data_IF_035610072796
#
_entry.id   IF_035610072796
#
_cell.length_a   1.000
_cell.length_b   1.000
_cell.length_c   1.000
_cell.angle_alpha   90.00
_cell.angle_beta   90.00
_cell.angle_gamma   90.00
#
_symmetry.space_group_name_H-M   'P 1'
#
loop_
_entity.id
_entity.type
_entity.pdbx_description
1 polymer ?
#
# COMPACT_ATOMS: atom_id res chain seq x y z
N UNK A 1 22.57 2.25 4.89
CA UNK A 1 22.16 1.13 5.20
C UNK A 1 20.94 0.58 4.22
N UNK A 2 19.78 1.37 4.33
CA UNK A 2 18.40 1.49 3.73
C UNK A 2 17.97 1.20 2.23
N UNK A 3 18.83 1.90 1.43
CA UNK A 3 18.68 1.65 0.23
C UNK A 3 18.88 -0.07 -0.89
N UNK A 4 20.42 -0.33 -0.21
CA UNK A 4 20.38 -1.86 -0.25
C UNK A 4 19.41 -2.93 -0.74
N UNK A 5 18.40 -2.92 0.54
CA UNK A 5 17.28 -3.67 -0.33
C UNK A 5 16.45 -3.34 -1.34
N UNK A 6 16.61 -2.51 -2.03
CA UNK A 6 15.88 -2.05 -3.48
C UNK A 6 16.99 -2.91 -4.98
N UNK A 7 18.57 -3.27 -3.95
CA UNK A 7 19.32 -4.25 -5.12
C UNK A 7 19.48 -5.54 -4.79
N UNK A 8 18.76 -6.20 -3.93
CA UNK A 8 18.71 -7.76 -3.31
C UNK A 8 17.97 -8.29 -3.79
N UNK A 9 18.25 -9.54 -4.33
CA UNK A 9 17.28 -10.40 -4.82
C UNK A 9 15.79 -10.76 -3.89
N UNK A 10 14.85 -10.56 -4.38
CA UNK A 10 13.74 -11.08 -4.01
C UNK A 10 13.45 -12.67 -3.67
N UNK A 11 13.25 -12.64 -1.99
CA UNK A 11 13.02 -14.28 -1.64
C UNK A 11 11.81 -14.75 -2.32
N UNK A 12 11.98 -16.05 -3.14
CA UNK A 12 10.54 -16.70 -3.82
C UNK A 12 9.59 -16.53 -3.24
N UNK A 13 8.50 -16.66 -3.87
CA UNK A 13 6.98 -16.74 -3.70
C UNK A 13 6.84 -18.20 -3.86
N UNK A 14 5.63 -18.43 -3.33
CA UNK A 14 4.74 -19.89 -3.32
C UNK A 14 4.70 -20.00 -4.73
N UNK A 15 3.62 -19.44 -5.26
CA UNK A 15 2.86 -18.75 -6.30
C UNK A 15 3.05 -16.89 -6.98
N UNK A 16 2.84 -17.25 -8.41
CA UNK A 16 2.36 -16.45 -8.98
C UNK A 16 1.14 -16.32 -9.79
N UNK A 17 0.47 -15.39 -9.33
CA UNK A 17 -0.84 -15.72 -10.32
C UNK A 17 -1.39 -14.20 -10.67
N UNK A 18 -2.46 -14.57 -11.64
CA UNK A 18 -2.91 -13.34 -12.43
C UNK A 18 -4.09 -12.82 -11.92
N UNK A 19 -4.25 -11.74 -11.51
CA UNK A 19 -5.56 -10.96 -11.03
C UNK A 19 -6.36 -10.62 -12.74
N UNK A 20 -5.84 -10.35 -13.72
CA UNK A 20 -6.44 -9.45 -14.76
C UNK A 20 -5.82 -9.83 -15.91
N UNK A 21 -6.35 -9.39 -17.03
CA UNK A 21 -5.56 -9.80 -18.45
C UNK A 21 -4.64 -9.58 -19.06
N UNK A 22 -4.23 -8.13 -17.76
CA UNK A 22 -2.85 -7.39 -18.56
C UNK A 22 -1.54 -8.53 -17.91
N UNK A 23 0.14 -8.36 -18.73
CA UNK A 23 0.83 -9.09 -18.44
C UNK A 23 1.51 -8.18 -16.85
N UNK A 24 1.08 -7.23 -16.29
CA UNK A 24 1.42 -6.35 -15.40
C UNK A 24 0.41 -6.96 -14.16
N UNK A 25 -0.89 -7.47 -14.47
CA UNK A 25 -1.94 -7.72 -13.52
C UNK A 25 -1.68 -8.66 -12.68
N UNK A 26 -0.84 -9.21 -11.98
CA UNK A 26 -0.30 -10.40 -11.55
C UNK A 26 -0.13 -9.97 -9.92
N UNK A 27 0.23 -11.22 -8.73
CA UNK A 27 0.25 -10.63 -7.85
C UNK A 27 1.25 -12.69 -7.31
N UNK A 28 2.03 -11.93 -5.99
CA UNK A 28 3.15 -12.67 -5.83
C UNK A 28 2.77 -13.02 -4.56
N UNK A 29 2.12 -14.98 -4.30
CA UNK A 29 1.67 -15.39 -3.37
C UNK A 29 2.59 -15.84 -2.44
N UNK A 30 2.66 -15.84 -0.52
CA UNK A 30 3.68 -16.46 -0.17
C UNK A 30 2.68 -16.88 1.24
N UNK A 31 2.81 -18.17 1.69
CA UNK A 31 1.96 -18.75 2.07
C UNK A 31 2.36 -19.39 3.86
N UNK A 32 2.28 -18.86 4.85
CA UNK A 32 2.85 -19.43 6.01
C UNK A 32 2.56 -21.43 6.30
N UNK A 33 3.89 -21.81 6.82
CA UNK A 33 3.60 -23.13 6.89
C UNK A 33 2.22 -23.42 7.57
N UNK A 34 1.42 -24.51 7.71
CA UNK A 34 0.49 -24.99 8.67
C UNK A 34 -1.07 -25.23 7.25
N UNK A 35 -2.36 -25.72 8.43
CA UNK A 35 -3.11 -25.66 7.60
C UNK A 35 -4.22 -24.15 7.31
N UNK A 36 -3.88 -23.18 7.91
CA UNK A 36 -4.98 -22.13 7.93
C UNK A 36 -5.88 -21.72 8.83
N UNK A 37 -6.88 -21.60 8.93
CA UNK A 37 -6.88 -20.34 8.12
C UNK A 37 -6.02 -19.11 8.16
N UNK A 38 -5.55 -18.38 7.26
CA UNK A 38 -4.15 -17.44 7.79
C UNK A 38 -4.41 -16.08 7.63
N UNK A 39 -4.48 -15.15 8.19
CA UNK A 39 -4.60 -13.97 7.99
C UNK A 39 -3.74 -13.04 6.51
N UNK A 40 -4.21 -12.32 6.31
CA UNK A 40 -3.69 -11.86 4.82
C UNK A 40 -3.21 -10.58 5.11
N UNK A 41 -1.94 -10.56 4.48
CA UNK A 41 -1.40 -8.71 4.45
C UNK A 41 -1.29 -8.45 2.94
N UNK A 42 -1.96 -7.67 2.00
CA UNK A 42 -2.31 -7.27 0.43
C UNK A 42 -0.92 -6.17 1.01
N UNK A 43 -0.08 -6.60 -0.08
CA UNK A 43 1.10 -5.74 0.20
C UNK A 43 1.53 -5.14 -1.16
N UNK A 44 1.58 -3.43 -0.92
CA UNK A 44 1.88 -2.39 -2.09
C UNK A 44 3.09 -1.96 -2.83
N UNK A 45 3.97 -1.98 -3.36
CA UNK A 45 4.96 -1.51 -3.65
C UNK A 45 5.35 -0.15 -3.64
N UNK A 46 6.51 -0.07 -3.26
CA UNK A 46 6.85 1.96 -3.69
C UNK A 46 7.34 1.94 -5.23
N UNK A 47 7.41 3.26 -5.48
CA UNK A 47 8.28 3.78 -6.95
C UNK A 47 7.70 4.53 -7.65
N UNK A 48 7.39 5.58 -6.97
CA UNK A 48 6.34 6.70 -7.36
C UNK A 48 5.26 6.56 -8.62
N UNK A 49 4.94 5.24 -8.40
CA UNK A 49 3.89 4.75 -9.68
C UNK A 49 4.56 4.62 -11.03
N UNK A 50 5.78 4.65 -11.00
CA UNK A 50 6.57 4.76 -12.52
C UNK A 50 7.22 3.40 -12.80
N UNK A 51 7.16 3.19 -14.09
CA UNK A 51 7.05 1.95 -14.81
C UNK A 51 8.48 0.98 -14.18
N UNK A 52 9.72 2.10 -13.77
CA UNK A 52 10.91 1.48 -13.79
C UNK A 52 10.98 0.36 -12.57
N UNK A 53 9.97 0.58 -11.58
CA UNK A 53 10.35 -0.18 -10.26
C UNK A 53 9.06 -0.95 -10.37
N UNK A 54 9.23 -2.14 -9.54
CA UNK A 54 8.73 -3.07 -9.50
C UNK A 54 8.24 -3.83 -8.61
N UNK A 55 7.55 -5.04 -7.87
CA UNK A 55 7.18 -5.47 -6.78
C UNK A 55 8.60 -5.97 -6.15
N UNK A 56 9.65 -6.14 -6.54
CA UNK A 56 10.94 -7.74 -5.98
C UNK A 56 11.36 -6.82 -4.98
N UNK A 57 11.78 -5.61 -4.91
CA UNK A 57 12.05 -4.89 -3.49
C UNK A 57 11.19 -4.86 -2.11
N UNK A 58 9.75 -5.14 -2.65
CA UNK A 58 9.10 -5.65 -1.32
C UNK A 58 8.84 -7.08 -0.44
N UNK A 59 9.69 -7.94 -1.46
CA UNK A 59 9.63 -9.07 -1.25
C UNK A 59 9.87 -10.03 -0.01
N UNK A 60 11.41 -9.37 0.74
CA UNK A 60 11.62 -9.56 2.12
C UNK A 60 10.99 -9.01 2.88
N UNK A 61 10.20 -8.20 2.99
CA UNK A 61 8.94 -7.46 3.68
C UNK A 61 7.77 -8.92 3.74
N UNK A 62 7.28 -9.06 2.54
CA UNK A 62 6.39 -10.14 2.37
C UNK A 62 7.08 -12.05 3.13
N UNK A 63 8.43 -12.04 2.59
CA UNK A 63 9.02 -13.15 3.37
C UNK A 63 8.82 -12.85 4.69
N UNK A 64 9.44 -12.24 5.25
CA UNK A 64 9.44 -11.58 6.54
C UNK A 64 8.20 -11.85 7.27
N UNK A 65 6.68 -11.51 6.98
CA UNK A 65 5.79 -11.52 7.19
C UNK A 65 5.30 -12.73 7.09
N UNK A 66 5.25 -13.30 6.11
CA UNK A 66 5.39 -15.03 6.07
C UNK A 66 5.90 -15.73 6.88
N UNK A 67 7.08 -15.36 7.11
CA UNK A 67 7.65 -16.50 8.41
C UNK A 67 6.87 -15.97 9.84
N UNK A 68 6.47 -14.89 9.53
CA UNK A 68 5.40 -14.33 11.18
C UNK A 68 4.17 -14.89 10.85
N UNK A 69 3.81 -15.53 10.03
CA UNK A 69 2.80 -16.21 10.41
C UNK A 69 1.30 -15.57 9.54
N UNK A 70 1.53 -15.07 8.56
CA UNK A 70 0.56 -14.22 7.99
C UNK A 70 0.68 -13.94 6.25
N UNK A 71 0.01 -14.57 5.45
CA UNK A 71 0.10 -14.89 4.14
C UNK A 71 -0.01 -13.57 3.57
N UNK A 72 0.89 -13.54 2.52
CA UNK A 72 1.08 -12.29 1.73
C UNK A 72 1.13 -12.11 0.36
N UNK A 73 0.07 -11.32 -0.23
CA UNK A 73 -0.81 -11.16 -1.51
C UNK A 73 0.26 -9.80 -1.94
N UNK A 74 1.57 -9.77 -2.43
CA UNK A 74 2.08 -8.73 -3.00
C UNK A 74 1.49 -8.51 -4.77
N UNK A 75 1.41 -7.22 -4.94
CA UNK A 75 0.66 -6.83 -6.13
C UNK A 75 1.53 -6.30 -6.92
N UNK A 76 1.58 -6.39 -8.28
CA UNK A 76 2.06 -5.56 -9.31
C UNK A 76 1.26 -4.90 -9.68
N UNK A 77 1.26 -3.99 -10.99
CA UNK A 77 0.28 -3.42 -11.14
C UNK A 77 0.86 -2.60 -12.49
N UNK A 78 -0.20 -1.96 -13.61
CA UNK A 78 0.00 -0.63 -14.44
C UNK A 78 0.67 0.49 -13.70
N UNK A 79 1.58 0.72 -14.31
CA UNK A 79 2.21 1.95 -13.32
C UNK A 79 2.99 3.08 -14.21
N UNK A 80 2.84 4.41 -14.66
CA UNK A 80 3.03 5.54 -15.27
C UNK A 80 4.41 5.16 -16.02
N UNK A 81 4.35 5.29 -17.59
CA UNK A 81 4.94 4.46 -18.78
C UNK A 81 4.68 3.23 -19.17
N UNK A 82 3.52 2.62 -18.31
CA UNK A 82 3.17 1.06 -19.10
C UNK A 82 1.32 1.96 -19.56
N UNK A 83 1.52 0.77 -20.27
CA UNK A 83 0.00 1.59 -21.26
C UNK A 83 -1.24 1.07 -20.37
N UNK A 84 -1.97 2.18 -20.04
CA UNK A 84 -3.13 2.29 -19.53
C UNK A 84 -2.63 2.29 -17.97
N UNK A 85 -1.62 2.54 -17.88
CA UNK A 85 -1.07 3.20 -16.22
C UNK A 85 -1.49 4.42 -15.48
N UNK A 86 -0.89 4.95 -14.62
CA UNK A 86 -1.38 6.05 -14.15
C UNK A 86 -2.82 6.42 -13.82
N UNK A 87 -3.89 7.50 -13.46
CA UNK A 87 -4.96 7.52 -13.31
C UNK A 87 -6.15 7.03 -14.18
N UNK A 88 -6.97 6.57 -14.57
CA UNK A 88 -7.55 5.53 -13.26
C UNK A 88 -6.73 4.20 -13.10
N UNK A 89 -5.92 3.80 -14.07
CA UNK A 89 -5.48 2.61 -14.39
C UNK A 89 -4.57 1.74 -13.11
N UNK A 90 -4.04 2.36 -12.70
CA UNK A 90 -2.70 2.21 -11.47
C UNK A 90 -3.89 1.76 -10.42
N UNK A 91 -4.96 2.77 -9.89
CA UNK A 91 -5.74 2.43 -8.93
C UNK A 91 -6.67 1.39 -9.09
N UNK A 92 -7.06 1.30 -9.99
CA UNK A 92 -8.01 0.17 -10.66
C UNK A 92 -7.85 -1.24 -10.44
N UNK A 93 -6.27 -1.22 -11.13
CA UNK A 93 -5.26 -2.44 -10.58
C UNK A 93 -5.27 -2.81 -9.26
N UNK A 94 -4.59 -1.89 -8.33
CA UNK A 94 -4.95 -1.93 -6.76
C UNK A 94 -6.05 -2.56 -6.53
N UNK A 95 -7.41 -2.37 -7.03
CA UNK A 95 -8.70 -2.58 -6.54
C UNK A 95 -8.91 -4.20 -7.03
N UNK A 96 -8.32 -4.61 -8.51
CA UNK A 96 -9.18 -5.89 -8.96
C UNK A 96 -8.22 -6.79 -8.21
N UNK A 97 -6.82 -6.71 -8.10
CA UNK A 97 -6.14 -7.12 -7.41
C UNK A 97 -6.42 -7.78 -5.79
N UNK A 98 -6.94 -6.84 -4.87
CA UNK A 98 -7.28 -6.48 -3.47
C UNK A 98 -8.58 -8.04 -3.70
N UNK A 99 -9.62 -7.63 -4.57
CA UNK A 99 -10.71 -8.33 -4.40
C UNK A 99 -10.85 -9.62 -4.89
N UNK A 100 -9.45 -10.14 -6.05
CA UNK A 100 -9.14 -11.20 -6.06
C UNK A 100 -8.78 -12.19 -5.28
N UNK A 101 -8.23 -11.40 -3.68
CA UNK A 101 -7.90 -11.91 -2.58
C UNK A 101 -9.54 -13.20 -2.24
N UNK A 102 -10.59 -12.72 -2.48
CA UNK A 102 -11.64 -13.59 -2.49
C UNK A 102 -11.78 -14.68 -3.05
N UNK A 103 -10.63 -14.93 -4.68
CA UNK A 103 -10.76 -16.13 -5.32
C UNK A 103 -9.60 -16.95 -4.34
N UNK A 104 -8.89 -16.26 -3.90
CA UNK A 104 -7.06 -16.89 -3.21
C UNK A 104 -7.86 -17.93 -2.00
N UNK A 105 -8.81 -16.84 -1.50
CA UNK A 105 -9.28 -17.35 -0.07
C UNK A 105 -9.57 -18.71 -0.31
N UNK A 106 -10.33 -19.14 -1.25
CA UNK A 106 -11.36 -20.45 -1.54
C UNK A 106 -10.02 -21.38 -1.87
N UNK A 107 -9.10 -20.88 -2.43
CA UNK A 107 -8.17 -22.60 -2.62
C UNK A 107 -7.10 -22.05 -1.50
N UNK A 108 -6.40 -21.35 -0.79
CA UNK A 108 -5.47 -21.17 -0.24
C UNK A 108 -5.55 -20.91 1.37
N UNK A 109 -6.82 -21.87 1.94
CA UNK A 109 -7.37 -21.92 3.29
C UNK A 109 -7.15 -20.26 4.04
N UNK A 110 -7.26 -18.87 3.29
CA UNK A 110 -6.74 -17.65 3.67
C UNK A 110 -8.01 -16.92 4.78
N UNK A 111 -7.62 -16.24 5.72
CA UNK A 111 -9.07 -15.74 6.45
C UNK A 111 -9.12 -14.42 5.96
N UNK A 112 -11.07 -14.28 5.16
CA UNK A 112 -11.09 -12.98 4.57
C UNK A 112 -11.85 -11.97 5.96
N UNK A 113 -11.67 -12.66 7.09
CA UNK A 113 -11.86 -11.38 8.57
C UNK A 113 -10.85 -10.90 8.82
N UNK A 114 -9.53 -11.30 8.36
CA UNK A 114 -8.46 -10.84 8.78
C UNK A 114 -7.29 -10.55 7.84
N UNK A 115 -7.91 -9.89 6.70
CA UNK A 115 -7.67 -8.97 5.61
C UNK A 115 -6.86 -7.56 5.97
N UNK A 116 -5.68 -6.89 5.89
CA UNK A 116 -4.79 -6.01 5.49
C UNK A 116 -4.22 -5.49 4.43
N UNK A 117 -4.31 -4.39 4.23
CA UNK A 117 -3.50 -3.35 3.28
C UNK A 117 -2.38 -3.24 3.68
N UNK A 118 -1.30 -3.22 3.45
CA UNK A 118 -0.22 -2.66 3.70
C UNK A 118 1.02 -2.30 2.59
N UNK A 119 1.50 -1.17 2.52
CA UNK A 119 2.19 -0.53 1.46
C UNK A 119 3.33 0.47 1.91
N UNK A 120 4.43 0.49 0.94
CA UNK A 120 5.75 1.24 0.62
C UNK A 120 5.72 2.69 0.12
N UNK A 121 5.92 3.70 0.62
CA UNK A 121 6.00 4.90 -0.53
C UNK A 121 4.44 4.92 -1.15
N UNK A 122 4.65 5.21 -2.49
CA UNK A 122 3.83 4.74 -3.38
C UNK A 122 2.70 3.88 -3.19
N UNK A 123 3.11 2.98 -2.77
CA UNK A 123 2.41 1.78 -1.86
C UNK A 123 1.47 2.11 -0.80
N UNK A 124 2.23 2.70 -0.04
CA UNK A 124 1.48 3.41 1.19
C UNK A 124 0.28 4.31 0.73
N UNK A 125 0.41 4.75 -0.38
CA UNK A 125 -0.82 5.47 -0.94
C UNK A 125 -1.87 4.67 -1.45
N UNK A 126 -1.92 3.93 -2.03
CA UNK A 126 -2.46 2.34 -2.69
C UNK A 126 -2.57 1.81 -1.35
N UNK A 127 -2.44 1.30 -0.48
CA UNK A 127 -2.58 0.27 0.37
C UNK A 127 -3.95 0.92 1.63
N UNK A 128 -3.23 2.48 2.04
CA UNK A 128 -4.59 3.35 2.35
C UNK A 128 -5.54 3.51 1.87
N UNK A 129 -5.67 3.65 0.27
CA UNK A 129 -6.69 4.08 -0.72
C UNK A 129 -7.44 2.87 -0.58
N UNK A 130 -6.90 1.76 -0.72
CA UNK A 130 -8.02 0.28 -0.50
C UNK A 130 -8.86 -0.05 0.44
N UNK A 131 -8.74 1.17 1.61
CA UNK A 131 -9.34 0.88 2.72
C UNK A 131 -10.33 2.03 2.47
N UNK A 132 -10.00 2.76 1.53
CA UNK A 132 -10.85 4.34 1.33
C UNK A 132 -12.03 3.49 0.51
N UNK A 133 -11.56 2.93 -0.69
CA UNK A 133 -12.47 2.65 -1.74
C UNK A 133 -14.20 2.14 -1.54
N UNK A 134 -14.20 2.51 -0.35
CA UNK A 134 -15.96 2.61 0.57
C UNK A 134 -16.43 3.71 0.21
N UNK A 135 -15.67 4.49 0.09
CA UNK A 135 -16.05 6.37 0.45
C UNK A 135 -16.44 6.58 -1.02
N UNK A 136 -15.97 5.95 -2.22
CA UNK A 136 -16.11 6.18 -3.41
C UNK A 136 -17.20 6.32 -4.20
N UNK A 137 -18.11 7.71 -4.27
CA UNK A 137 -19.01 8.01 -4.64
C UNK A 137 -18.92 6.76 -6.17
N UNK A 138 -20.30 6.41 -6.40
CA UNK A 138 -21.18 5.45 -7.25
C UNK A 138 -20.86 6.55 -8.48
N UNK A 139 -20.40 5.78 -9.53
CA UNK A 139 -20.56 6.56 -10.86
C UNK A 139 -18.63 7.32 -10.98
N UNK A 140 -17.61 7.62 -10.02
CA UNK A 140 -16.53 7.76 -10.14
C UNK A 140 -15.70 6.69 -10.92
N UNK A 141 -15.31 7.01 -11.54
CA UNK A 141 -13.98 6.25 -12.48
C UNK A 141 -13.41 5.46 -11.60
N UNK A 142 -13.37 5.40 -10.27
CA UNK A 142 -12.52 4.44 -8.81
C UNK A 142 -13.72 3.94 -8.62
N UNK A 143 -14.81 3.54 -8.21
CA UNK A 143 -15.75 3.11 -7.64
C UNK A 143 -16.01 1.86 -7.82
N UNK A 144 -15.87 0.84 -7.21
CA UNK A 144 -16.11 -0.36 -7.14
C UNK A 144 -18.09 -0.89 -6.74
N UNK A 145 -18.05 -2.06 -7.23
CA UNK A 145 -18.92 -2.71 -6.89
C UNK A 145 -19.30 -3.55 -5.65
N UNK A 146 -17.93 -3.87 -5.38
CA UNK A 146 -18.25 -4.43 -4.13
C UNK A 146 -16.55 -4.60 -3.45
N UNK A 147 -15.92 -3.38 -3.05
CA UNK A 147 -14.70 -3.54 -2.60
C UNK A 147 -14.16 -4.57 -1.22
N UNK A 148 -13.42 -4.98 -1.31
CA UNK A 148 -12.69 -5.86 -0.15
C UNK A 148 -12.93 -5.52 0.90
N UNK A 149 -13.87 -6.26 1.97
CA UNK A 149 -13.53 -5.24 3.57
C UNK A 149 -12.15 -5.97 3.94
N UNK A 150 -11.54 -4.40 4.55
CA UNK A 150 -10.44 -4.55 5.05
C UNK A 150 -10.18 -4.34 6.73
N UNK A 151 -9.91 -5.23 7.18
CA UNK A 151 -9.63 -5.06 8.81
C UNK A 151 -9.08 -4.06 9.53
N UNK A 152 -8.14 -3.58 8.59
CA UNK A 152 -6.94 -2.61 9.17
C UNK A 152 -5.93 -1.83 7.85
N UNK A 153 -5.37 -1.04 7.80
CA UNK A 153 -4.34 -0.73 7.11
C UNK A 153 -3.17 -0.08 7.65
N UNK A 154 -1.77 -0.12 7.07
CA UNK A 154 -0.42 0.01 7.60
C UNK A 154 -0.26 0.75 5.92
N UNK A 155 0.74 2.22 6.65
CA UNK A 155 1.10 2.92 5.58
C UNK A 155 2.82 3.15 5.59
N UNK A 156 3.90 2.63 5.32
CA UNK A 156 4.89 2.61 5.60
C UNK A 156 5.89 3.68 4.61
N UNK A 157 5.86 5.07 5.43
CA UNK A 157 6.49 6.50 4.62
C UNK A 157 5.67 6.67 3.45
N UNK A 158 4.43 6.57 3.41
CA UNK A 158 3.40 6.68 2.14
C UNK A 158 3.18 7.88 1.95
N UNK A 159 2.69 8.22 0.22
CA UNK A 159 2.50 9.38 0.22
C UNK A 159 1.08 9.46 0.24
N UNK A 160 0.37 9.23 1.24
CA UNK A 160 -1.28 9.67 1.55
C UNK A 160 -2.01 10.84 1.55
N UNK A 161 -1.19 11.54 1.28
CA UNK A 161 -1.78 13.42 0.74
C UNK A 161 -1.15 13.79 -0.69
N UNK A 162 -2.38 13.43 -1.91
CA UNK A 162 -1.58 14.10 -2.84
C UNK A 162 -1.46 15.40 -3.52
N UNK A 163 -2.53 16.13 -2.97
CA UNK A 163 -2.01 17.57 -3.06
C UNK A 163 -1.21 17.74 -2.45
N UNK A 164 -0.85 17.45 -0.99
CA UNK A 164 0.65 18.28 -0.42
C UNK A 164 1.83 17.53 -0.96
N UNK A 165 2.18 16.04 -1.61
CA UNK A 165 2.87 15.48 -2.50
C UNK A 165 3.00 16.25 -4.12
N UNK A 166 2.25 17.05 -4.31
CA UNK A 166 1.81 17.96 -5.66
C UNK A 166 2.60 18.91 -5.19
N UNK A 167 2.60 19.97 -4.03
CA UNK A 167 3.05 20.81 -3.85
C UNK A 167 4.49 20.82 -3.54
N UNK A 168 5.01 19.67 -2.56
CA UNK A 168 6.13 18.93 -2.83
C UNK A 168 7.20 18.85 -4.05
N UNK A 169 6.12 18.60 -5.06
CA UNK A 169 7.09 18.05 -6.33
C UNK A 169 7.66 16.72 -5.92
N UNK A 170 7.21 15.94 -5.24
CA UNK A 170 7.51 14.55 -4.93
C UNK A 170 7.89 13.84 -6.27
N UNK A 171 9.74 13.61 -5.93
CA UNK A 171 9.61 12.63 -6.92
C UNK A 171 9.60 13.22 -8.21
N UNK A 172 9.91 14.44 -8.36
CA UNK A 172 9.90 14.92 -9.53
C UNK A 172 8.82 15.94 -10.24
N UNK A 173 7.81 15.70 -9.59
CA UNK A 173 6.31 15.62 -10.09
C UNK A 173 5.60 14.19 -10.20
N UNK A 174 6.21 13.18 -9.72
CA UNK A 174 5.27 12.02 -9.97
C UNK A 174 4.06 11.79 -9.65
N UNK A 175 3.28 12.91 -8.58
CA UNK A 175 2.07 12.96 -8.26
C UNK A 175 1.17 13.38 -9.53
N UNK A 176 1.91 14.71 -10.13
CA UNK A 176 1.30 15.10 -11.26
C UNK A 176 1.20 13.93 -13.06
N UNK A 177 2.27 13.52 -12.60
CA UNK A 177 2.21 11.75 -13.63
C UNK A 177 1.50 10.83 -13.71
N UNK A 178 1.24 10.38 -12.19
CA UNK A 178 0.19 10.32 -11.81
C UNK A 178 -1.35 10.06 -11.89
N UNK A 179 -1.71 11.57 -11.67
CA UNK A 179 -2.78 11.57 -11.80
C UNK A 179 -3.69 12.84 -13.16
N UNK A 180 -2.42 12.44 -13.83
CA UNK A 180 -2.58 13.31 -15.55
C UNK A 180 -2.45 15.06 -15.27
N UNK A 181 -2.32 15.85 -14.17
CA UNK A 181 -1.84 17.01 -14.25
C UNK A 181 -2.30 17.56 -12.44
N UNK A 182 -2.67 18.92 -13.13
CA UNK A 182 -2.40 19.74 -11.16
C UNK A 182 -4.10 19.49 -10.66
N UNK A 183 -3.41 19.44 -9.33
CA UNK A 183 -5.33 19.30 -8.24
C UNK A 183 -6.23 20.39 -8.96
N UNK A 184 -5.91 21.84 -9.12
CA UNK A 184 -6.42 22.97 -9.59
C UNK A 184 -7.63 22.39 -10.75
N UNK A 185 -7.24 22.13 -11.59
CA UNK A 185 -7.56 21.36 -13.08
C UNK A 185 -8.66 20.19 -13.01
N UNK A 186 -8.10 18.98 -11.89
CA UNK A 186 -8.61 18.01 -11.43
C UNK A 186 -8.88 17.33 -10.02
N UNK A 187 -9.49 18.38 -9.93
CA UNK A 187 -10.19 18.42 -8.08
C UNK A 187 -10.51 17.01 -7.72
N UNK A 188 -11.39 16.64 -8.57
CA UNK A 188 -12.80 15.55 -8.51
C UNK A 188 -11.71 13.98 -8.51
N UNK A 189 -10.53 14.50 -9.17
CA UNK A 189 -9.53 12.92 -9.55
C UNK A 189 -8.68 12.64 -8.05
N UNK A 190 -7.90 14.06 -7.94
CA UNK A 190 -7.29 14.32 -6.51
C UNK A 190 -8.55 13.53 -5.34
N UNK A 191 -9.21 14.42 -5.52
CA UNK A 191 -10.51 14.02 -3.99
C UNK A 191 -11.23 12.65 -3.92
N UNK A 192 -10.82 11.50 -4.88
CA UNK A 192 -11.32 10.38 -5.13
C UNK A 192 -9.59 9.34 -4.83
N UNK A 193 -8.88 9.99 -5.14
CA UNK A 193 -7.30 9.36 -5.20
C UNK A 193 -6.87 9.65 -3.89
N UNK A 194 -6.87 10.55 -3.14
CA UNK A 194 -6.54 10.61 -2.26
C UNK A 194 -6.47 10.61 -0.99
N UNK A 195 -5.76 9.65 -0.17
CA UNK A 195 -6.51 9.28 0.84
C UNK A 195 -6.72 9.99 2.38
N UNK A 196 -6.15 11.16 2.69
CA UNK A 196 -6.08 12.27 3.11
C UNK A 196 -7.41 12.91 3.16
N UNK A 197 -8.46 12.32 1.74
CA UNK A 197 -9.64 13.32 1.44
C UNK A 197 -10.61 12.70 1.87
N UNK A 198 -10.29 11.45 2.07
CA UNK A 198 -11.39 10.14 2.32
C UNK A 198 -11.40 9.72 3.67
N UNK A 199 -10.91 10.56 4.61
CA UNK A 199 -11.10 10.07 6.36
C UNK A 199 -12.89 10.65 6.19
N UNK A 200 -13.36 9.89 7.20
CA UNK A 200 -12.81 8.60 8.30
C UNK A 200 -12.70 7.58 7.29
N UNK A 201 -11.81 6.57 7.73
CA UNK A 201 -11.76 4.88 7.10
C UNK A 201 -12.98 4.08 7.70
N UNK A 202 -13.18 4.52 9.02
CA UNK A 202 -13.97 3.76 9.96
C UNK A 202 -13.19 2.51 9.88
N UNK A 203 -11.79 2.01 9.85
CA UNK A 203 -11.03 1.04 10.23
C UNK A 203 -9.61 1.51 11.16
N UNK A 204 -9.08 0.43 11.39
CA UNK A 204 -7.50 0.95 12.38
C UNK A 204 -6.67 0.92 11.04
N UNK A 205 -5.99 2.53 11.47
CA UNK A 205 -4.81 2.70 10.46
C UNK A 205 -3.42 2.85 10.96
N UNK A 206 -2.59 2.37 10.83
CA UNK A 206 -1.50 2.73 11.15
C UNK A 206 -0.33 3.08 10.30
N UNK A 207 0.64 4.39 10.81
CA UNK A 207 1.54 4.67 9.97
C UNK A 207 2.72 4.65 10.39
N UNK A 208 3.75 4.68 9.72
CA UNK A 208 5.37 4.18 10.28
C UNK A 208 6.30 5.15 9.05
N UNK A 209 6.96 6.02 9.81
CA UNK A 209 7.67 6.75 9.44
C UNK A 209 9.37 7.42 9.70
N UNK A 210 9.71 7.29 9.03
CA UNK A 210 10.97 7.58 9.65
C UNK A 210 11.49 8.66 9.66
N UNK A 211 12.49 9.48 10.86
CA UNK A 211 12.53 11.17 10.81
C UNK A 211 14.01 11.11 10.05
N UNK A 212 14.66 10.14 9.39
CA UNK A 212 15.67 10.57 8.30
C UNK A 212 15.11 9.95 6.92
N UNK A 213 13.68 10.43 6.81
CA UNK A 213 13.72 9.98 5.22
C UNK A 213 13.41 11.52 4.26
N UNK A 214 14.24 11.26 3.58
CA UNK A 214 14.74 12.26 2.51
C UNK A 214 13.97 12.12 1.34
N UNK A 215 13.07 11.56 1.30
CA UNK A 215 12.56 11.00 -0.13
C UNK A 215 11.05 11.20 -0.18
N UNK A 216 10.06 11.02 1.21
CA UNK A 216 8.80 11.53 1.39
C UNK A 216 8.88 12.22 2.73
N UNK A 217 8.82 13.73 2.92
CA UNK A 217 8.73 13.92 4.13
C UNK A 217 7.85 13.56 4.92
N UNK A 218 8.10 13.28 6.38
CA UNK A 218 7.02 13.34 7.71
C UNK A 218 5.60 13.45 7.77
N UNK A 219 6.11 15.01 7.64
CA UNK A 219 4.95 15.79 7.37
C UNK A 219 3.37 15.35 6.79
N UNK A 220 3.70 14.31 5.44
CA UNK A 220 2.73 13.82 4.89
C UNK A 220 2.01 13.05 5.53
N UNK A 221 2.69 11.75 6.73
CA UNK A 221 2.07 11.06 7.42
C UNK A 221 1.73 11.69 8.44
N UNK A 222 1.89 12.96 9.10
CA UNK A 222 1.72 13.73 10.11
C UNK A 222 0.46 14.30 10.04
N UNK A 223 0.32 14.78 9.10
CA UNK A 223 -1.11 15.63 8.40
C UNK A 223 -1.97 14.65 8.06
N UNK A 224 -2.01 13.29 7.65
CA UNK A 224 -3.25 12.53 7.71
C UNK A 224 -3.69 12.08 8.93
N UNK A 225 -2.98 11.45 9.75
CA UNK A 225 -2.72 11.52 11.10
C UNK A 225 -3.69 12.29 11.99
N UNK A 226 -3.29 13.78 11.59
CA UNK A 226 -3.99 14.47 12.28
C UNK A 226 -5.28 14.78 11.72
N UNK A 227 -5.43 14.16 10.14
CA UNK A 227 -7.08 14.48 9.36
C UNK A 227 -7.83 13.62 10.23
N UNK A 228 -6.89 12.22 10.25
CA UNK A 228 -8.06 10.94 10.60
C UNK A 228 -8.42 10.88 11.98
N UNK A 229 -7.33 11.45 12.28
CA UNK A 229 -8.05 10.99 14.54
C UNK A 229 -9.31 12.77 14.25
N UNK A 230 -8.89 13.75 13.80
CA UNK A 230 -10.18 14.95 13.94
C UNK A 230 -11.41 13.94 13.25
N UNK A 231 -11.00 13.47 12.31
CA UNK A 231 -12.76 12.65 11.53
C UNK A 231 -13.26 11.45 12.86
N UNK A 232 -12.25 10.99 13.47
CA UNK A 232 -12.76 10.22 14.17
C UNK A 232 -12.04 8.54 13.98
N UNK A 233 -11.19 8.17 13.12
CA UNK A 233 -10.57 6.96 12.59
C UNK A 233 -9.63 6.51 14.23
N UNK A 234 -9.42 5.36 14.28
CA UNK A 234 -8.30 5.07 14.98
C UNK A 234 -7.10 5.00 14.14
N UNK A 235 -6.72 5.90 14.09
CA UNK A 235 -5.32 6.26 13.21
C UNK A 235 -4.02 6.72 14.32
N UNK A 236 -3.15 5.68 14.18
CA UNK A 236 -1.89 5.82 15.40
C UNK A 236 -0.71 6.03 14.54
N UNK A 237 0.52 6.87 14.63
CA UNK A 237 1.96 6.94 13.95
C UNK A 237 2.66 6.72 14.73
N UNK A 238 3.87 5.84 14.47
CA UNK A 238 4.90 5.91 14.99
C UNK A 238 5.97 6.63 14.15
N UNK A 239 6.83 7.22 14.96
CA UNK A 239 7.98 8.31 14.14
C UNK A 239 9.11 7.28 14.53
N UNK A 240 10.02 6.56 13.72
CA UNK A 240 11.12 6.16 13.54
C UNK A 240 11.95 6.88 13.84
N UNK A 241 13.05 6.53 14.99
CA UNK A 241 13.71 7.76 15.42
C UNK A 241 15.29 7.23 14.05
N UNK A 242 16.10 7.85 13.44
CA UNK A 242 17.29 7.26 12.70
C UNK A 242 16.49 6.83 11.34
N UNK A 243 15.24 6.37 11.33
CA UNK A 243 15.17 5.90 10.08
C UNK A 243 15.27 6.31 8.99
N UNK A 244 15.85 6.06 7.62
CA UNK A 244 15.41 6.49 6.49
C UNK A 244 14.19 5.83 5.81
N UNK A 245 14.04 6.40 4.49
CA UNK A 245 13.16 6.01 3.40
C UNK A 245 12.64 4.47 3.61
N UNK A 246 13.98 3.58 3.17
CA UNK A 246 13.33 2.21 2.83
C UNK A 246 13.92 1.43 4.40
N UNK A 247 14.41 1.63 5.22
CA UNK A 247 13.63 1.43 7.03
C UNK A 247 13.42 0.67 7.61
N UNK A 248 11.57 1.02 6.44
CA UNK A 248 10.40 0.71 7.25
C UNK A 248 10.59 -0.62 6.56
N UNK A 249 10.88 -1.18 5.62
CA UNK A 249 10.69 -2.07 4.49
C UNK A 249 12.08 -3.54 5.10
N UNK A 250 13.20 -2.96 4.96
CA UNK A 250 13.96 -3.83 5.50
C UNK A 250 14.08 -4.83 6.67
N UNK A 251 13.96 -6.42 6.68
CA UNK A 251 13.60 -6.83 7.82
C UNK A 251 15.11 -7.22 8.64
N UNK A 252 16.07 -6.41 8.42
CA UNK A 252 17.09 -6.47 8.76
C UNK A 252 17.53 -4.89 9.58
N UNK A 253 16.78 -4.29 9.43
CA UNK A 253 16.44 -2.85 10.15
C UNK A 253 16.54 -3.27 11.69
N UNK A 254 16.60 -2.04 12.47
CA UNK A 254 16.28 -2.15 13.94
C UNK A 254 15.04 -1.90 13.81
N UNK A 255 14.49 -1.13 13.29
CA UNK A 255 12.81 -0.90 13.60
C UNK A 255 11.64 -1.99 12.73
N UNK A 256 12.48 -2.99 12.16
CA UNK A 256 11.63 -4.20 11.63
C UNK A 256 10.59 -4.43 12.80
N UNK A 257 11.31 -5.20 14.02
CA UNK A 257 9.94 -5.49 14.97
C UNK A 257 9.03 -4.68 15.36
N UNK A 258 8.99 -3.35 15.17
CA UNK A 258 7.90 -2.50 15.11
C UNK A 258 6.88 -2.08 14.29
N UNK A 259 7.24 -2.86 12.83
CA UNK A 259 6.80 -3.31 11.65
C UNK A 259 5.85 -3.93 11.74
N UNK A 260 6.48 -5.24 12.19
CA UNK A 260 5.73 -6.46 12.52
C UNK A 260 5.20 -6.63 13.64
N UNK A 261 5.74 -5.84 14.73
CA UNK A 261 4.37 -5.68 15.99
C UNK A 261 3.06 -5.10 15.61
N UNK A 262 3.39 -4.15 14.41
CA UNK A 262 2.16 -3.09 14.30
C UNK A 262 1.43 -3.98 13.37
N UNK A 263 1.76 -5.07 12.20
CA UNK A 263 0.74 -5.57 11.61
C UNK A 263 0.11 -6.61 12.35
N UNK A 264 0.72 -7.68 13.35
CA UNK A 264 0.43 -8.78 14.09
C UNK A 264 -0.83 -8.11 15.12
N UNK A 265 -0.38 -7.19 15.56
CA UNK A 265 -1.88 -6.46 16.20
C UNK A 265 -2.74 -5.62 15.85
N UNK A 266 -2.98 -6.06 14.60
CA UNK A 266 -3.74 -5.17 13.69
C UNK A 266 -4.65 -6.53 13.61
N UNK A 267 -4.04 -7.46 12.81
CA UNK A 267 -4.62 -9.08 12.59
C UNK A 267 -4.78 -10.04 14.00
N UNK A 268 -4.65 -9.68 15.35
CA UNK A 268 -5.43 -10.29 16.11
C UNK A 268 -6.63 -9.80 16.44
#
# INVERSE_FOLDING_TARGET
MGREIMDMPAPAADARLHYGSDALQFGDLRLPPGPGPHPVAIVMHGGFWRARYNLDHIGHLCAALTGAGIATWSLEYRRVGNPGGGWPGTLLDAALGADYVRELAGKHHLDLAKVISIGHSAGGHLALWLAARRKIPQGDALAGANPLALHGAVSLAGVVDLRRGWDLRLGDGAVAELMGGPPEKLAGRYHTASPIELVPLGIKVRLLHGTEDSVVPIEISNNYQKAASRAGDDALMWVLGGADHFAVIDPRSEHWGKVEATVRALLA
#
